data_IF_181967423067
#
_entry.id   IF_181967423067
#
_cell.length_a   1.000
_cell.length_b   1.000
_cell.length_c   1.000
_cell.angle_alpha   90.00
_cell.angle_beta   90.00
_cell.angle_gamma   90.00
#
_symmetry.space_group_name_H-M   'P 1'
#
loop_
_entity.id
_entity.type
_entity.pdbx_description
1 polymer ?
#
# COMPACT_ATOMS: atom_id res chain seq x y z
N UNK A 1 -0.10 22.08 -18.52
CA UNK A 1 0.09 21.03 -19.36
C UNK A 1 0.11 19.69 -18.08
N UNK A 2 1.23 19.74 -17.06
CA UNK A 2 1.01 18.38 -16.21
C UNK A 2 -0.05 18.39 -15.40
N UNK A 3 -1.15 19.42 -14.95
CA UNK A 3 -2.31 19.02 -14.07
C UNK A 3 -3.08 18.40 -15.18
N UNK A 4 -3.54 19.05 -16.49
CA UNK A 4 -4.72 18.81 -17.29
C UNK A 4 -4.39 17.38 -17.58
N UNK A 5 -3.08 17.20 -17.72
CA UNK A 5 -2.95 15.33 -18.08
C UNK A 5 -3.28 14.49 -16.61
N UNK A 6 -2.97 14.62 -15.32
CA UNK A 6 -2.96 14.01 -14.32
C UNK A 6 -5.03 14.16 -13.90
N UNK A 7 -5.25 15.43 -14.43
CA UNK A 7 -6.68 15.32 -14.07
C UNK A 7 -7.34 14.37 -15.52
N UNK A 8 -7.19 14.55 -16.56
CA UNK A 8 -7.86 13.36 -17.69
C UNK A 8 -7.39 11.73 -16.99
N UNK A 9 -6.18 11.49 -16.71
CA UNK A 9 -5.91 10.05 -15.82
C UNK A 9 -7.00 9.89 -14.56
N UNK A 10 -7.24 10.97 -13.33
CA UNK A 10 -8.12 10.55 -12.47
C UNK A 10 -9.49 10.39 -13.44
N UNK A 11 -10.10 11.04 -14.25
CA UNK A 11 -10.90 11.16 -14.84
C UNK A 11 -11.20 9.67 -15.57
N UNK A 12 -10.23 8.81 -16.34
CA UNK A 12 -10.13 7.96 -17.23
C UNK A 12 -10.23 6.35 -15.98
N UNK A 13 -9.43 6.85 -14.28
CA UNK A 13 -9.27 6.07 -13.94
C UNK A 13 -10.91 5.64 -13.02
N UNK A 14 -11.33 7.01 -12.71
CA UNK A 14 -12.97 6.85 -11.71
C UNK A 14 -13.88 6.26 -12.60
N UNK A 15 -14.10 6.46 -14.00
CA UNK A 15 -14.75 5.62 -15.00
C UNK A 15 -14.54 3.91 -15.31
N UNK A 16 -13.29 3.92 -14.91
CA UNK A 16 -12.87 2.56 -14.96
C UNK A 16 -13.22 1.57 -13.79
N UNK A 17 -13.23 2.51 -12.40
CA UNK A 17 -13.60 1.60 -11.24
C UNK A 17 -15.29 1.78 -11.00
N UNK A 18 -15.95 2.89 -11.73
CA UNK A 18 -17.46 2.52 -11.62
C UNK A 18 -18.07 1.08 -12.43
N UNK A 19 -17.08 1.07 -13.26
CA UNK A 19 -17.45 -0.42 -14.19
C UNK A 19 -17.42 -1.60 -13.37
N UNK A 20 -16.01 -1.70 -12.90
CA UNK A 20 -15.68 -2.60 -11.83
C UNK A 20 -16.88 -2.77 -11.02
N UNK A 21 -16.89 -1.44 -10.00
CA UNK A 21 -18.48 -1.50 -9.29
C UNK A 21 -19.61 -2.27 -9.46
N UNK A 22 -20.03 -1.73 -11.02
CA UNK A 22 -21.10 -2.27 -11.41
C UNK A 22 -21.02 -3.85 -11.64
N UNK A 23 -19.63 -4.71 -12.04
CA UNK A 23 -19.61 -6.04 -12.02
C UNK A 23 -19.28 -6.59 -11.03
N UNK A 24 -19.33 -5.76 -9.84
CA UNK A 24 -19.74 -6.65 -8.81
C UNK A 24 -18.62 -6.87 -7.81
N UNK A 25 -17.56 -6.21 -7.95
CA UNK A 25 -16.12 -5.83 -7.29
C UNK A 25 -16.43 -5.50 -6.21
N UNK A 26 -15.75 -5.86 -4.95
CA UNK A 26 -15.74 -5.38 -3.75
C UNK A 26 -14.86 -4.29 -3.41
N UNK A 27 -13.53 -4.68 -3.57
CA UNK A 27 -12.40 -3.54 -3.51
C UNK A 27 -11.26 -3.66 -4.57
N UNK A 28 -10.59 -2.15 -4.64
CA UNK A 28 -10.00 -2.44 -5.56
C UNK A 28 -8.31 -1.85 -4.99
N UNK A 29 -7.42 -2.26 -5.83
CA UNK A 29 -6.15 -2.11 -5.44
C UNK A 29 -5.81 -1.34 -6.01
N UNK A 30 -5.38 0.04 -6.19
CA UNK A 30 -4.78 1.30 -6.66
C UNK A 30 -3.14 1.30 -6.41
N UNK A 31 -2.78 0.36 -7.99
CA UNK A 31 -1.18 0.18 -7.81
C UNK A 31 -0.39 1.72 -8.79
N UNK A 32 0.40 2.25 -8.17
CA UNK A 32 0.79 2.82 -8.97
C UNK A 32 2.35 3.44 -7.48
N UNK A 33 3.33 3.66 -7.84
CA UNK A 33 4.47 3.37 -7.12
C UNK A 33 4.78 5.17 -7.41
N UNK A 34 5.39 5.17 -5.97
CA UNK A 34 5.70 6.93 -5.49
C UNK A 34 6.96 7.27 -5.29
N UNK A 35 7.69 6.46 -4.69
CA UNK A 35 9.24 6.29 -4.31
C UNK A 35 9.80 4.99 -4.52
N UNK A 36 10.80 5.62 -4.83
CA UNK A 36 12.11 4.87 -4.41
C UNK A 36 12.37 4.18 -3.10
N UNK A 37 13.59 3.15 -3.25
CA UNK A 37 13.78 2.89 -1.62
C UNK A 37 14.76 3.92 -0.73
N UNK A 38 15.26 5.13 -1.43
CA UNK A 38 15.73 6.33 -1.09
C UNK A 38 14.51 7.68 -0.60
N UNK A 39 13.60 7.68 -1.22
CA UNK A 39 12.07 8.34 -1.06
C UNK A 39 11.63 8.81 -2.17
N UNK A 40 10.41 9.80 -1.99
CA UNK A 40 9.62 10.32 -3.02
C UNK A 40 9.96 10.49 -4.24
N UNK A 41 9.76 9.75 -5.41
CA UNK A 41 10.04 10.22 -6.61
C UNK A 41 9.55 11.96 -6.84
N UNK A 42 9.07 12.93 -6.32
CA UNK A 42 8.60 14.49 -6.26
C UNK A 42 8.90 14.69 -4.25
N UNK A 43 9.25 15.52 -4.99
CA UNK A 43 8.81 16.42 -3.38
C UNK A 43 8.08 15.90 -2.23
N UNK A 44 7.94 16.47 -1.01
CA UNK A 44 6.45 16.35 -0.42
C UNK A 44 5.54 17.23 -1.07
N UNK A 45 6.09 18.56 -1.18
CA UNK A 45 5.97 19.64 -1.31
C UNK A 45 4.63 19.32 -3.19
N UNK A 46 6.21 18.68 -4.06
CA UNK A 46 5.00 18.50 -5.66
C UNK A 46 4.14 17.57 -5.59
N UNK A 47 4.47 16.42 -4.57
CA UNK A 47 3.53 15.19 -4.29
C UNK A 47 1.90 16.11 -3.83
N UNK A 48 1.91 17.08 -3.10
CA UNK A 48 0.67 17.50 -2.54
C UNK A 48 0.08 18.49 -3.67
N UNK A 49 1.22 18.89 -4.51
CA UNK A 49 0.26 19.69 -5.86
C UNK A 49 0.18 18.78 -6.44
N UNK A 50 0.65 17.94 -7.72
CA UNK A 50 0.67 17.31 -8.90
C UNK A 50 -0.29 15.52 -8.36
N UNK A 51 0.04 14.76 -7.42
CA UNK A 51 -0.27 13.84 -7.36
C UNK A 51 -1.38 13.75 -6.56
N UNK A 52 -1.05 14.44 -4.77
CA UNK A 52 -2.75 13.79 -3.82
C UNK A 52 -4.18 14.06 -4.09
N UNK A 53 -4.09 15.52 -4.71
CA UNK A 53 -5.33 15.80 -5.28
C UNK A 53 -6.02 15.15 -6.51
N UNK A 54 -5.66 14.21 -7.31
CA UNK A 54 -6.20 13.33 -8.23
C UNK A 54 -6.18 12.26 -7.69
N UNK A 55 -5.20 11.81 -6.59
CA UNK A 55 -5.43 10.24 -6.21
C UNK A 55 -6.37 10.34 -5.07
N UNK A 56 -6.71 11.01 -4.27
CA UNK A 56 -7.62 11.80 -2.91
C UNK A 56 -9.22 11.73 -3.87
N UNK A 57 -9.27 12.17 -5.36
CA UNK A 57 -10.62 12.15 -6.13
C UNK A 57 -11.07 10.43 -6.55
N UNK A 58 -9.80 10.21 -6.78
CA UNK A 58 -10.00 8.37 -7.52
C UNK A 58 -10.53 8.01 -6.41
N UNK A 59 -9.99 7.88 -5.02
CA UNK A 59 -10.38 7.09 -3.73
C UNK A 59 -11.85 7.55 -3.49
N UNK A 60 -12.27 8.97 -3.59
CA UNK A 60 -13.58 9.42 -2.82
C UNK A 60 -14.53 8.95 -4.16
N UNK A 61 -14.11 9.09 -4.89
CA UNK A 61 -15.48 8.27 -5.96
C UNK A 61 -15.19 6.70 -5.77
N UNK A 62 -14.78 6.04 -5.45
CA UNK A 62 -14.60 4.79 -5.62
C UNK A 62 -15.59 4.10 -4.26
N UNK A 63 -15.42 5.31 -3.08
CA UNK A 63 -15.88 5.44 -1.84
C UNK A 63 -16.97 5.18 -2.18
N UNK A 64 -18.02 6.14 -2.49
CA UNK A 64 -19.03 7.02 -3.24
C UNK A 64 -19.41 5.44 -3.82
N UNK A 65 -18.92 4.62 -4.77
CA UNK A 65 -19.65 3.57 -5.51
C UNK A 65 -19.36 2.65 -4.31
N UNK A 66 -19.56 2.53 -3.44
CA UNK A 66 -19.02 1.54 -1.95
C UNK A 66 -17.99 0.41 -2.31
N UNK A 67 -16.64 1.05 -2.84
CA UNK A 67 -16.07 0.16 -2.73
C UNK A 67 -14.83 0.43 -2.03
N UNK A 68 -14.18 -0.81 -1.48
CA UNK A 68 -13.07 -0.76 -0.96
C UNK A 68 -11.75 -0.02 -1.32
N UNK A 69 -10.70 0.84 -1.06
CA UNK A 69 -9.76 0.84 -1.52
C UNK A 69 -8.69 0.39 -1.09
N UNK A 70 -7.48 -0.27 -1.14
CA UNK A 70 -5.99 -0.67 -1.00
C UNK A 70 -5.27 0.42 -1.96
N UNK A 71 -4.25 1.55 -1.06
CA UNK A 71 -3.10 2.32 -2.09
C UNK A 71 -1.97 1.37 -1.67
N UNK A 72 -1.41 0.84 -2.65
CA UNK A 72 -0.43 0.31 -2.95
C UNK A 72 0.63 0.89 -3.44
N UNK A 73 1.82 1.01 -2.65
CA UNK A 73 2.83 2.13 -3.68
C UNK A 73 4.41 1.64 -2.51
N UNK A 74 5.38 1.01 -3.48
CA UNK A 74 6.68 0.36 -2.97
C UNK A 74 7.44 1.50 -2.77
N UNK A 75 8.46 1.03 -1.76
CA UNK A 75 9.74 1.93 -1.50
C UNK A 75 9.20 3.14 -0.30
N UNK A 76 10.23 4.04 -0.14
CA UNK A 76 10.16 5.02 1.15
C UNK A 76 9.16 5.69 1.13
N UNK A 77 7.88 5.94 1.93
CA UNK A 77 6.76 6.30 1.92
C UNK A 77 6.35 7.52 2.87
N UNK A 78 7.81 7.42 3.89
CA UNK A 78 8.06 8.07 5.14
C UNK A 78 7.21 9.26 4.73
N UNK A 79 8.07 9.94 3.81
CA UNK A 79 7.65 11.99 3.60
C UNK A 79 6.28 11.75 3.10
N UNK A 80 5.90 11.28 2.47
CA UNK A 80 4.47 11.58 2.10
C UNK A 80 3.65 10.65 2.50
N UNK A 81 3.85 9.90 3.84
CA UNK A 81 2.88 9.22 4.42
C UNK A 81 1.22 9.93 4.63
N UNK A 82 1.49 11.01 5.50
CA UNK A 82 0.72 11.97 5.75
C UNK A 82 -0.33 12.47 4.88
N UNK A 83 0.30 12.55 3.78
CA UNK A 83 -0.41 12.62 2.32
C UNK A 83 -1.31 11.74 1.91
N UNK A 84 -0.60 10.64 2.00
CA UNK A 84 -1.16 9.05 1.33
C UNK A 84 -2.38 8.95 2.84
N UNK A 85 -2.32 8.84 3.70
CA UNK A 85 -3.66 9.20 4.66
C UNK A 85 -4.63 10.05 4.07
N UNK A 86 -4.18 11.14 4.10
CA UNK A 86 -4.85 12.30 3.96
C UNK A 86 -6.15 12.24 2.84
N UNK A 87 -5.49 11.61 1.66
CA UNK A 87 -6.57 10.94 0.14
C UNK A 87 -7.19 9.74 1.23
N UNK A 88 -7.50 9.29 2.21
CA UNK A 88 -8.60 8.64 2.87
C UNK A 88 -8.77 7.19 2.01
N UNK A 89 -7.56 6.50 1.82
CA UNK A 89 -7.63 4.73 1.35
C UNK A 89 -8.52 3.82 2.63
N UNK A 90 -8.71 3.10 2.25
CA UNK A 90 -9.37 2.05 3.50
C UNK A 90 -7.86 1.66 3.51
N UNK A 91 -7.18 0.93 2.93
CA UNK A 91 -5.80 0.63 3.67
C UNK A 91 -4.49 0.91 2.66
N UNK A 92 -3.12 0.81 3.46
CA UNK A 92 -2.39 1.48 2.66
C UNK A 92 -1.02 -0.18 2.80
N UNK A 93 -0.55 -0.25 1.42
CA UNK A 93 0.13 -1.73 1.20
C UNK A 93 1.43 -0.78 0.23
N UNK A 94 1.96 -1.32 0.37
CA UNK A 94 3.42 -2.41 0.86
C UNK A 94 3.85 -2.17 2.03
N UNK A 95 4.40 -1.26 2.65
CA UNK A 95 4.69 -0.86 3.96
C UNK A 95 6.60 -0.91 3.34
N UNK A 96 6.80 -1.39 2.88
CA UNK A 96 8.22 -1.53 1.76
C UNK A 96 9.45 -1.76 2.98
N UNK A 97 9.60 -2.82 3.52
CA UNK A 97 10.27 -2.97 4.63
C UNK A 97 12.06 -3.12 3.97
N UNK A 98 12.56 -3.33 2.77
CA UNK A 98 13.26 -3.19 2.02
C UNK A 98 13.67 -1.80 1.69
N UNK A 99 12.51 -0.74 1.82
CA UNK A 99 12.66 0.87 1.58
C UNK A 99 13.16 1.29 3.28
N UNK A 100 13.60 0.65 3.92
CA UNK A 100 13.52 0.78 6.03
C UNK A 100 11.87 1.33 6.52
N UNK A 101 10.75 0.77 5.70
CA UNK A 101 9.78 0.97 6.24
C UNK A 101 9.17 0.29 7.51
N UNK A 102 9.27 0.76 8.63
CA UNK A 102 9.24 0.22 9.81
C UNK A 102 7.69 0.06 9.92
N UNK A 103 7.07 -1.27 10.05
CA UNK A 103 5.37 -1.30 10.31
C UNK A 103 4.85 -0.97 11.60
N UNK A 104 6.16 -1.44 12.41
CA UNK A 104 5.88 -0.73 14.04
C UNK A 104 5.43 1.07 13.95
N UNK A 105 6.16 1.71 13.66
CA UNK A 105 6.73 2.80 13.48
C UNK A 105 5.24 3.72 12.78
N UNK A 106 4.85 2.75 11.92
CA UNK A 106 3.76 3.54 11.04
C UNK A 106 2.30 3.30 11.58
N UNK A 107 2.08 2.01 12.23
CA UNK A 107 1.26 1.56 13.10
C UNK A 107 0.91 2.83 14.37
N UNK A 108 1.82 2.97 14.81
CA UNK A 108 1.74 3.95 15.75
C UNK A 108 1.26 5.65 15.13
N UNK A 109 2.18 5.66 14.17
CA UNK A 109 1.68 7.20 13.43
C UNK A 109 0.08 7.37 12.68
N UNK A 110 0.01 6.10 12.24
CA UNK A 110 -1.47 6.37 11.31
C UNK A 110 -2.61 5.07 11.71
N UNK A 111 -2.43 4.25 12.02
CA UNK A 111 -2.82 2.69 12.58
C UNK A 111 -4.52 3.19 13.14
N UNK A 112 -4.83 3.93 13.83
CA UNK A 112 -6.00 4.59 13.86
C UNK A 112 -6.38 5.30 12.54
N UNK A 113 -5.84 5.72 11.77
CA UNK A 113 -6.57 6.23 10.52
C UNK A 113 -6.91 5.50 9.18
N UNK A 114 -6.21 4.41 9.00
CA UNK A 114 -5.88 3.38 8.02
C UNK A 114 -5.76 2.17 8.48
N UNK A 115 -6.27 1.44 7.44
CA UNK A 115 -5.82 -0.37 7.39
C UNK A 115 -3.88 -0.53 7.01
N UNK A 116 -2.92 -0.95 7.97
CA UNK A 116 -1.93 -1.32 7.39
C UNK A 116 -2.34 -3.00 6.64
N UNK A 117 -1.91 -3.08 5.47
CA UNK A 117 -1.69 -4.05 4.66
C UNK A 117 -0.16 -4.65 4.46
N UNK A 118 0.80 -6.09 5.00
CA UNK A 118 1.63 -5.91 4.45
C UNK A 118 2.29 -6.38 5.73
N UNK A 119 3.57 -6.72 6.16
CA UNK A 119 4.88 -6.02 5.19
C UNK A 119 5.90 -7.40 5.71
N UNK A 120 5.57 -8.59 5.58
CA UNK A 120 7.08 -9.59 5.76
C UNK A 120 7.47 -9.60 4.60
N UNK A 121 8.74 -9.64 4.87
CA UNK A 121 9.71 -9.32 3.70
C UNK A 121 9.64 -10.22 2.78
N UNK A 122 9.90 -9.55 1.52
CA UNK A 122 9.85 -10.42 0.24
C UNK A 122 11.14 -10.34 -0.30
N UNK A 123 11.81 -9.94 0.15
CA UNK A 123 13.36 -9.86 -0.37
C UNK A 123 14.06 -11.61 0.29
N UNK A 124 13.46 -11.61 2.03
CA UNK A 124 13.95 -12.89 2.82
C UNK A 124 12.74 -13.65 2.12
N UNK A 125 12.05 -13.93 1.80
CA UNK A 125 10.59 -14.75 1.47
C UNK A 125 11.59 -15.22 0.05
N UNK A 126 11.83 -14.71 -0.78
CA UNK A 126 13.14 -15.40 -1.82
C UNK A 126 14.57 -15.75 -1.35
N UNK A 127 15.06 -15.46 -0.93
CA UNK A 127 16.51 -15.55 -0.56
C UNK A 127 17.30 -15.52 1.14
N UNK A 128 16.39 -15.64 2.05
CA UNK A 128 16.78 -15.65 3.18
C UNK A 128 16.42 -17.08 3.91
N UNK A 129 16.96 -17.37 4.95
CA UNK A 129 16.40 -18.65 5.78
C UNK A 129 15.43 -18.67 6.07
N UNK A 130 14.46 -19.96 6.58
CA UNK A 130 13.24 -19.89 7.44
C UNK A 130 13.42 -19.26 8.88
N UNK A 131 14.19 -19.32 9.14
CA UNK A 131 13.90 -18.31 10.92
C UNK A 131 13.94 -16.67 10.45
N UNK A 132 14.46 -16.28 9.71
CA UNK A 132 14.38 -14.88 8.95
C UNK A 132 13.22 -14.85 8.55
N UNK A 133 12.57 -15.73 7.46
CA UNK A 133 10.70 -15.58 7.40
C UNK A 133 10.05 -15.48 8.34
N UNK A 134 10.82 -15.97 9.40
CA UNK A 134 9.39 -15.99 10.56
C UNK A 134 9.54 -14.98 11.81
N UNK A 135 10.87 -14.80 11.61
CA UNK A 135 11.42 -13.33 12.18
C UNK A 135 10.72 -12.14 11.64
N UNK A 136 10.30 -12.15 10.52
CA UNK A 136 9.88 -10.97 9.68
C UNK A 136 8.50 -11.49 9.95
N UNK A 137 7.80 -12.34 9.52
CA UNK A 137 6.31 -12.29 9.88
C UNK A 137 5.45 -12.17 11.75
N UNK A 138 6.48 -13.04 12.60
CA UNK A 138 6.20 -12.29 14.08
C UNK A 138 6.37 -11.38 14.03
N UNK A 139 7.28 -10.25 13.83
CA UNK A 139 7.36 -9.11 13.85
C UNK A 139 5.96 -8.37 13.46
N UNK A 140 5.56 -8.43 12.26
CA UNK A 140 4.13 -7.67 11.57
C UNK A 140 3.06 -8.23 12.92
N UNK A 141 2.93 -9.71 13.24
CA UNK A 141 1.96 -9.68 14.25
C UNK A 141 2.39 -9.48 15.17
N UNK A 142 3.03 -8.84 15.72
CA UNK A 142 3.48 -8.35 16.95
C UNK A 142 3.26 -7.19 16.97
N UNK A 143 3.94 -6.30 15.89
CA UNK A 143 3.35 -4.93 16.29
C UNK A 143 2.34 -4.21 14.88
N UNK A 144 2.00 -5.03 14.07
CA UNK A 144 0.86 -4.52 13.28
C UNK A 144 -0.92 -5.21 13.82
N UNK A 145 -0.61 -6.26 14.45
CA UNK A 145 -2.13 -6.82 14.64
C UNK A 145 -2.75 -6.48 15.63
N UNK A 146 -2.03 -5.58 17.10
CA UNK A 146 -2.60 -5.08 18.38
C UNK A 146 -3.35 -4.12 17.75
N UNK A 147 -5.05 -4.04 18.32
CA UNK A 147 -5.41 -2.98 18.12
C UNK A 147 -6.46 -3.44 16.69
N UNK A 148 -6.36 -3.77 15.76
CA UNK A 148 -6.82 -4.03 14.43
C UNK A 148 -6.49 -3.41 13.69
N UNK A 149 -7.37 -3.08 12.51
CA UNK A 149 -7.29 -2.40 11.76
C UNK A 149 -5.41 -3.13 10.82
N UNK A 150 -5.43 -4.24 10.52
CA UNK A 150 -4.38 -5.10 10.05
C UNK A 150 -4.58 -6.10 9.04
N UNK A 151 -3.65 -6.09 7.61
CA UNK A 151 -4.25 -7.47 7.10
C UNK A 151 -2.94 -7.75 6.78
N UNK A 152 -2.54 -9.33 7.35
CA UNK A 152 -1.32 -9.58 7.10
C UNK A 152 -1.13 -10.21 5.87
N UNK A 153 0.03 -9.45 5.01
CA UNK A 153 0.34 -10.43 3.87
C UNK A 153 1.94 -9.84 3.57
N UNK A 154 2.56 -10.60 2.30
CA UNK A 154 3.60 -10.16 1.90
C UNK A 154 3.96 -8.62 2.02
N UNK A 155 5.37 -8.01 1.96
CA UNK A 155 5.31 -6.70 1.32
C UNK A 155 5.02 -6.31 -0.14
N UNK A 156 5.38 -7.77 -1.06
CA UNK A 156 4.54 -7.61 -2.24
C UNK A 156 4.29 -8.65 -3.04
N UNK A 157 3.58 -8.73 -4.06
CA UNK A 157 2.75 -10.07 -4.74
C UNK A 157 3.67 -10.99 -5.39
N UNK A 158 3.54 -12.43 -5.38
CA UNK A 158 4.40 -13.35 -5.09
C UNK A 158 5.08 -13.24 -6.59
N UNK A 159 6.12 -14.03 -7.41
CA UNK A 159 6.88 -13.01 -8.31
C UNK A 159 7.69 -14.58 -8.67
N UNK A 160 7.90 -14.74 -10.36
CA UNK A 160 8.75 -15.51 -10.52
C UNK A 160 9.90 -16.55 -9.74
N UNK A 161 10.45 -17.24 -9.25
CA UNK A 161 11.51 -17.66 -8.66
C UNK A 161 11.24 -17.16 -6.81
N UNK A 162 10.25 -16.85 -6.28
CA UNK A 162 9.75 -16.52 -4.85
C UNK A 162 9.72 -18.25 -4.88
N UNK A 163 9.63 -19.18 -3.92
CA UNK A 163 9.12 -20.63 -3.49
C UNK A 163 7.83 -20.75 -2.66
N UNK A 164 7.31 -21.08 -3.30
CA UNK A 164 5.83 -21.50 -2.85
C UNK A 164 5.49 -21.81 -1.28
N UNK A 165 6.62 -22.63 -0.66
CA UNK A 165 6.23 -23.24 0.38
C UNK A 165 7.02 -21.85 1.34
N UNK A 166 7.68 -20.58 1.15
CA UNK A 166 7.61 -19.99 2.13
C UNK A 166 6.40 -19.35 2.27
N UNK A 167 5.37 -19.36 1.56
CA UNK A 167 4.22 -18.75 1.49
C UNK A 167 3.52 -19.70 2.38
N UNK A 168 3.78 -20.76 2.55
CA UNK A 168 3.18 -21.87 3.78
C UNK A 168 3.63 -22.07 4.77
N UNK A 169 5.01 -21.19 4.96
CA UNK A 169 6.16 -21.21 6.41
C UNK A 169 5.28 -19.98 6.75
N UNK A 170 4.60 -18.99 6.31
CA UNK A 170 3.80 -17.47 7.44
C UNK A 170 2.70 -17.70 7.55
N UNK A 171 1.94 -18.66 7.12
CA UNK A 171 0.79 -19.38 7.36
C UNK A 171 0.36 -20.33 8.45
N UNK A 172 1.08 -21.03 8.69
CA UNK A 172 1.57 -22.26 9.89
C UNK A 172 1.95 -21.52 11.09
#
# INVERSE_FOLDING_TARGET
EVKQRAFKMAKDAIERNKRAAEAGIDCLILCSDYCYNSGPFLSPEMFGIYIQPYLKRIIDEARKDGLYTIKHTDGNIMPILDQLVECNPHALHSLDPMARVDIKEVKKLVGDKVCLCGNVNCALMQTGTDEEVIESAEYCLTHAKPGGGYIFCTSNVPFKGLPADRYRLILD
#
